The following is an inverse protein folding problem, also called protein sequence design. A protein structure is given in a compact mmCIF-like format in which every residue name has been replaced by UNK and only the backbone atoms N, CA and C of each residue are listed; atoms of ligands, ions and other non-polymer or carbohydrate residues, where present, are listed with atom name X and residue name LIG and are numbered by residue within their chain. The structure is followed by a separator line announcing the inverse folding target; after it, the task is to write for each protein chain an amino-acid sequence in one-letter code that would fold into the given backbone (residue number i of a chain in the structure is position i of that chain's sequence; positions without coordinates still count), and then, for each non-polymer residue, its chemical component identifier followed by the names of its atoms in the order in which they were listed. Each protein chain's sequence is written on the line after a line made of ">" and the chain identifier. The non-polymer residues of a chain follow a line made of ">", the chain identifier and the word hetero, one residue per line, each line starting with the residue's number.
data_IF_025722379616
#
_entry.id   IF_025722379616
#
_cell.length_a   1.000
_cell.length_b   1.000
_cell.length_c   1.000
_cell.angle_alpha   90.00
_cell.angle_beta   90.00
_cell.angle_gamma   90.00
#
_symmetry.space_group_name_H-M   'P 1'
#
loop_
_entity.id
_entity.type
_entity.pdbx_description
1 polymer ?
#
# COMPACT_ATOMS: atom_id res chain seq x y z
N UNK A 1 6.69 6.82 -2.84
CA UNK A 1 5.66 6.43 -3.65
C UNK A 1 6.44 5.67 -4.94
N UNK A 2 7.41 5.90 -5.48
CA UNK A 2 8.24 5.32 -6.88
C UNK A 2 9.00 3.95 -6.32
N UNK A 3 9.49 3.82 -5.21
CA UNK A 3 9.87 2.26 -3.96
C UNK A 3 8.53 1.37 -4.30
N UNK A 4 7.43 2.25 -3.60
CA UNK A 4 6.22 1.28 -3.58
C UNK A 4 6.01 1.28 -5.07
N UNK A 5 5.62 1.58 -6.18
CA UNK A 5 5.18 1.19 -7.64
C UNK A 5 5.84 0.45 -7.96
N UNK A 6 7.31 0.15 -7.52
CA UNK A 6 8.33 -1.35 -8.05
C UNK A 6 8.32 -2.65 -7.52
N UNK A 7 7.39 -2.53 -6.03
CA UNK A 7 6.47 -3.86 -5.24
C UNK A 7 5.79 -4.43 -5.98
N UNK A 8 5.17 -4.05 -6.53
CA UNK A 8 4.55 -4.93 -7.66
C UNK A 8 5.01 -6.10 -8.61
N UNK A 9 6.08 -5.45 -9.06
CA UNK A 9 6.84 -6.60 -10.12
C UNK A 9 7.76 -7.27 -8.91
N UNK A 10 8.43 -6.63 -7.89
CA UNK A 10 9.50 -7.31 -7.10
C UNK A 10 8.07 -8.68 -6.40
N UNK A 11 7.18 -8.39 -5.83
CA UNK A 11 6.39 -9.14 -5.33
C UNK A 11 5.25 -10.03 -6.57
N UNK A 12 5.23 -9.66 -7.53
CA UNK A 12 4.67 -10.81 -8.79
C UNK A 12 6.07 -12.19 -9.13
N UNK A 13 7.56 -11.15 -9.02
CA UNK A 13 8.51 -12.25 -9.26
C UNK A 13 8.58 -13.34 -7.68
N UNK A 14 8.26 -12.88 -6.67
CA UNK A 14 8.15 -14.18 -5.80
C UNK A 14 7.03 -14.72 -6.06
N UNK A 15 5.61 -14.59 -6.43
CA UNK A 15 4.43 -15.17 -6.33
C UNK A 15 5.05 -16.09 -8.05
N UNK A 16 6.00 -15.94 -8.45
CA UNK A 16 6.26 -16.66 -9.67
C UNK A 16 7.37 -17.97 -9.22
N UNK A 17 7.84 -17.69 -8.43
CA UNK A 17 8.95 -18.23 -7.45
C UNK A 17 8.49 -19.07 -6.37
N UNK A 18 6.91 -19.64 -6.30
CA UNK A 18 6.23 -20.36 -5.61
C UNK A 18 5.85 -19.49 -4.39
N UNK A 19 6.44 -18.66 -3.98
CA UNK A 19 5.31 -18.22 -2.65
C UNK A 19 4.37 -18.03 -2.83
N UNK A 20 3.42 -18.32 -1.28
CA UNK A 20 2.14 -17.72 -1.68
C UNK A 20 1.75 -16.00 -0.88
N UNK A 21 0.41 -15.34 -1.76
CA UNK A 21 0.50 -14.05 -1.21
C UNK A 21 0.93 -13.70 0.44
N UNK A 22 0.66 -14.98 1.29
CA UNK A 22 0.84 -14.83 2.77
C UNK A 22 2.23 -14.80 3.75
N UNK A 23 2.85 -15.93 2.68
CA UNK A 23 4.19 -16.52 2.91
C UNK A 23 5.16 -14.61 2.39
N UNK A 24 4.41 -14.33 1.49
CA UNK A 24 5.59 -12.88 0.87
C UNK A 24 5.28 -11.89 2.22
N UNK A 25 3.74 -11.33 2.45
CA UNK A 25 3.45 -11.10 3.21
C UNK A 25 4.05 -11.25 4.80
N UNK A 26 4.07 -12.24 5.36
CA UNK A 26 4.50 -12.47 6.36
C UNK A 26 6.29 -12.34 6.44
N UNK A 27 6.61 -12.49 5.68
CA UNK A 27 8.53 -12.74 5.46
C UNK A 27 8.82 -11.01 5.51
N UNK A 28 8.50 -10.38 4.41
CA UNK A 28 8.36 -9.07 4.39
C UNK A 28 8.16 -8.28 5.66
N UNK A 29 7.15 -8.70 6.42
CA UNK A 29 7.16 -7.84 7.92
C UNK A 29 7.57 -8.29 8.69
N UNK A 30 7.88 -9.68 8.99
CA UNK A 30 8.62 -9.90 10.05
C UNK A 30 10.27 -9.24 9.89
N UNK A 31 10.83 -9.36 8.56
CA UNK A 31 12.09 -8.51 8.34
C UNK A 31 11.95 -6.76 9.24
N UNK A 32 10.76 -6.12 8.35
CA UNK A 32 10.37 -5.05 8.70
C UNK A 32 10.35 -4.75 10.57
N UNK A 33 9.56 -5.69 11.24
CA UNK A 33 9.28 -5.77 12.28
C UNK A 33 10.45 -5.67 13.03
N UNK A 34 11.68 -7.14 12.68
CA UNK A 34 12.44 -6.70 14.12
C UNK A 34 13.34 -5.84 13.94
N UNK A 35 14.02 -5.39 12.43
CA UNK A 35 14.53 -4.22 12.40
C UNK A 35 13.99 -3.31 12.95
N UNK A 36 12.98 -2.39 13.11
CA UNK A 36 12.17 -1.50 13.45
C UNK A 36 11.82 -1.84 15.38
N UNK A 37 11.93 -3.33 15.55
CA UNK A 37 11.74 -3.27 17.27
C UNK A 37 13.36 -3.08 17.85
N UNK A 38 14.51 -3.79 17.10
CA UNK A 38 16.00 -3.33 17.39
C UNK A 38 16.10 -1.85 17.41
N UNK A 39 15.35 -0.94 16.54
CA UNK A 39 15.74 0.21 16.36
C UNK A 39 14.83 0.49 17.61
N UNK A 40 13.75 0.44 17.87
CA UNK A 40 13.03 1.01 19.59
C UNK A 40 13.93 0.61 20.34
N UNK A 41 14.30 -0.56 20.65
CA UNK A 41 14.69 -0.78 22.41
C UNK A 41 16.46 0.07 22.01
N UNK A 42 16.86 0.94 20.83
CA UNK A 42 17.78 1.62 21.32
C UNK A 42 17.45 3.16 21.96
N UNK A 43 16.05 3.39 21.62
CA UNK A 43 15.53 4.76 21.59
C UNK A 43 14.48 4.84 22.63
N UNK A 44 14.24 4.04 23.69
CA UNK A 44 13.54 4.70 24.70
C UNK A 44 11.66 4.27 24.53
N UNK A 45 11.14 4.06 23.49
CA UNK A 45 9.93 4.32 22.98
C UNK A 45 9.06 3.48 23.63
N UNK A 46 7.87 4.31 24.28
CA UNK A 46 6.52 3.64 24.08
C UNK A 46 6.01 2.62 23.61
N UNK A 47 5.82 1.07 24.78
CA UNK A 47 5.53 0.17 24.33
C UNK A 47 4.14 -0.28 24.21
N UNK A 48 3.21 0.37 25.07
CA UNK A 48 1.88 -0.09 24.90
C UNK A 48 0.93 1.57 25.27
N UNK A 49 -0.23 1.25 23.97
CA UNK A 49 -1.05 2.42 24.47
C UNK A 49 -1.42 2.80 25.61
N UNK A 50 -1.93 4.47 25.42
CA UNK A 50 -2.19 4.61 26.72
C UNK A 50 -4.12 3.53 27.25
N UNK A 51 -4.95 3.28 26.11
CA UNK A 51 -5.85 2.73 26.39
C UNK A 51 -6.18 1.48 25.54
N UNK A 52 -7.18 0.81 26.04
CA UNK A 52 -7.72 -0.45 25.25
C UNK A 52 -8.17 -0.15 23.67
N UNK A 53 -9.13 1.17 24.17
CA UNK A 53 -9.64 1.34 22.70
C UNK A 53 -8.55 1.94 21.66
N UNK A 54 -7.66 2.35 22.03
CA UNK A 54 -6.17 2.89 21.29
C UNK A 54 -5.61 1.62 20.91
N UNK A 55 -5.56 0.98 21.60
CA UNK A 55 -4.93 -0.57 21.03
C UNK A 55 -5.55 -1.32 20.30
N UNK A 56 -6.88 -1.53 20.27
CA UNK A 56 -7.93 -1.24 19.53
C UNK A 56 -7.54 -0.67 18.48
N UNK A 57 -7.58 0.47 17.88
CA UNK A 57 -7.15 1.41 17.12
C UNK A 57 -5.98 0.63 16.64
N UNK A 58 -4.89 0.39 16.92
CA UNK A 58 -3.35 -0.24 16.56
C UNK A 58 -3.88 -1.47 16.13
N UNK A 59 -4.56 -1.98 16.39
CA UNK A 59 -5.01 -3.72 15.95
C UNK A 59 -5.85 -3.77 14.35
N UNK A 60 -6.66 -2.62 14.37
CA UNK A 60 -7.32 -2.26 13.15
C UNK A 60 -6.70 -1.64 12.28
N UNK A 61 -5.90 -0.80 12.62
CA UNK A 61 -4.24 -0.28 11.70
C UNK A 61 -3.34 -1.10 11.11
N UNK A 62 -3.39 -2.69 12.12
CA UNK A 62 -2.48 -3.53 11.64
C UNK A 62 -2.95 -4.66 10.19
N UNK A 63 -4.70 -4.67 10.71
CA UNK A 63 -5.34 -5.64 9.89
C UNK A 63 -5.69 -4.66 8.55
N UNK A 64 -5.77 -3.33 8.73
CA UNK A 64 -6.40 -2.85 7.39
C UNK A 64 -4.76 -1.87 6.82
N UNK A 65 -4.18 -1.75 7.10
CA UNK A 65 -2.95 -1.61 6.67
C UNK A 65 -1.78 -2.42 6.63
N UNK A 66 -1.99 -3.53 7.05
CA UNK A 66 -1.07 -4.65 7.14
C UNK A 66 -1.50 -6.09 6.24
N UNK A 67 -1.98 -6.97 7.16
CA UNK A 67 -2.44 -8.18 6.85
C UNK A 67 -3.54 -8.57 5.62
N UNK A 68 -4.54 -7.48 5.92
CA UNK A 68 -5.83 -7.68 5.10
C UNK A 68 -5.55 -7.25 3.78
N UNK A 69 -4.91 -6.15 3.90
CA UNK A 69 -4.25 -5.02 2.22
C UNK A 69 -3.42 -6.20 1.70
N UNK A 70 -2.55 -6.58 2.13
CA UNK A 70 -1.54 -7.59 1.55
C UNK A 70 -1.93 -8.57 1.16
N UNK A 71 -2.82 -9.28 1.98
CA UNK A 71 -3.36 -10.62 1.37
C UNK A 71 -4.27 -10.48 0.14
N UNK A 72 -4.83 -9.20 -0.09
CA UNK A 72 -5.96 -9.14 -0.74
C UNK A 72 -5.01 -8.59 -2.09
N UNK A 73 -4.60 -7.48 -1.76
CA UNK A 73 -3.41 -7.17 -2.99
C UNK A 73 -2.01 -7.76 -3.80
N UNK A 74 -1.69 -9.18 -2.58
CA UNK A 74 -1.01 -9.98 -3.08
C UNK A 74 -1.66 -11.36 -4.06
N UNK A 75 -2.72 -11.39 -3.55
CA UNK A 75 -3.54 -12.75 -3.84
C UNK A 75 -4.25 -12.02 -5.34
N UNK A 76 -4.63 -11.04 -5.21
CA UNK A 76 -5.21 -10.31 -6.49
C UNK A 76 -4.11 -10.57 -7.80
N UNK A 77 -2.94 -10.83 -7.78
CA UNK A 77 -1.86 -10.63 -8.68
C UNK A 77 -2.02 -12.03 -9.11
N UNK A 78 -2.48 -12.84 -8.68
CA UNK A 78 -2.48 -14.43 -8.79
C UNK A 78 -3.84 -14.75 -9.98
N UNK A 79 -4.90 -13.59 -9.83
CA UNK A 79 -5.95 -14.14 -10.87
C UNK A 79 -6.22 -12.67 -11.97
N UNK A 80 -5.17 -11.52 -12.02
CA UNK A 80 -5.25 -10.67 -12.64
C UNK A 80 -3.89 -9.86 -12.78
N UNK A 81 -3.85 -8.88 -13.90
CA UNK A 81 -2.60 -8.72 -14.29
C UNK A 81 -1.74 -7.51 -12.99
N UNK A 82 -0.39 -7.27 -12.85
CA UNK A 82 -0.02 -6.48 -11.74
C UNK A 82 -0.50 -4.77 -12.55
N UNK A 83 -0.47 -4.89 -13.48
CA UNK A 83 -1.33 -3.51 -14.02
C UNK A 83 -2.69 -3.13 -13.62
N UNK A 84 -3.12 -3.64 -13.55
CA UNK A 84 -4.52 -4.09 -13.40
C UNK A 84 -4.98 -3.88 -12.42
N UNK A 85 -4.11 -4.72 -10.76
CA UNK A 85 -3.84 -4.81 -9.46
C UNK A 85 -3.81 -2.92 -9.41
N UNK A 86 -2.13 -2.45 -9.77
CA UNK A 86 -2.06 -1.57 -9.86
C UNK A 86 -3.17 -0.58 -9.60
N UNK A 87 -3.72 -0.05 -10.91
CA UNK A 87 -4.99 0.24 -11.19
C UNK A 87 -5.97 0.68 -10.26
N UNK A 88 -6.50 -0.30 -9.64
CA UNK A 88 -8.03 -0.73 -8.63
C UNK A 88 -7.17 -0.34 -7.12
N UNK A 89 -6.15 -0.62 -6.93
CA UNK A 89 -5.37 0.00 -5.47
C UNK A 89 -5.16 1.21 -5.76
N UNK A 90 -4.97 2.09 -7.11
CA UNK A 90 -4.92 3.55 -7.01
C UNK A 90 -6.04 4.37 -6.89
N UNK A 91 -7.38 3.73 -6.95
CA UNK A 91 -8.33 4.07 -6.32
C UNK A 91 -8.49 4.68 -4.73
N UNK A 92 -7.83 3.89 -4.07
CA UNK A 92 -7.76 3.95 -2.27
C UNK A 92 -7.71 5.78 -2.00
N UNK A 93 -6.67 6.73 -2.40
CA UNK A 93 -7.37 7.90 -2.37
C UNK A 93 -8.54 8.45 -2.55
N UNK A 94 -9.54 8.41 -3.27
CA UNK A 94 -10.51 8.41 -3.85
C UNK A 94 -11.93 7.99 -2.66
N UNK A 95 -11.27 6.85 -2.08
CA UNK A 95 -11.87 5.77 -1.18
C UNK A 95 -11.73 6.52 0.27
N UNK A 96 -10.48 6.79 0.52
CA UNK A 96 -9.73 7.71 1.88
C UNK A 96 -10.33 8.73 1.99
N UNK A 97 -10.61 9.90 0.94
CA UNK A 97 -11.24 10.98 0.85
C UNK A 97 -12.64 11.00 0.94
N UNK A 98 -13.84 10.24 0.56
CA UNK A 98 -14.78 9.94 0.71
C UNK A 98 -15.03 9.41 1.76
N UNK A 99 -14.42 8.38 2.52
CA UNK A 99 -14.27 8.23 4.42
C UNK A 99 -14.36 9.28 5.44
N UNK A 100 -13.14 10.02 4.78
CA UNK A 100 -12.55 10.86 5.76
C UNK A 100 -13.62 12.21 5.20
N UNK A 101 -14.03 12.71 4.34
CA UNK A 101 -15.46 13.76 4.21
C UNK A 101 -16.58 13.48 5.01
N UNK A 102 -16.94 11.74 4.95
CA UNK A 102 -18.30 11.81 5.71
C UNK A 102 -18.12 11.44 7.55
N UNK A 103 -16.70 11.15 7.86
CA UNK A 103 -16.34 10.89 9.41
C UNK A 103 -15.75 12.32 9.97
N UNK A 104 -14.62 13.18 9.39
CA UNK A 104 -14.17 14.27 9.72
C UNK A 104 -14.28 15.14 8.81
N UNK A 105 -15.32 16.32 9.68
CA UNK A 105 -15.30 17.56 8.58
C UNK A 105 -13.91 18.60 8.81
N UNK A 106 -13.17 18.68 9.88
CA UNK A 106 -11.96 19.02 9.50
C UNK A 106 -10.90 18.94 8.48
N UNK A 107 -11.07 17.76 7.58
CA UNK A 107 -9.82 16.90 6.90
C UNK A 107 -10.66 16.96 5.38
N UNK A 108 -11.99 18.15 5.36
CA UNK A 108 -12.35 17.64 4.14
C UNK A 108 -11.62 18.77 3.10
N UNK A 109 -11.52 18.08 1.41
CA UNK A 109 -11.31 18.94 0.27
C UNK A 109 -12.09 20.05 0.31
N UNK A 110 -11.30 20.87 -0.16
CA UNK A 110 -11.57 21.83 -0.87
C UNK A 110 -12.08 21.63 -2.81
N UNK A 111 -12.58 22.73 -3.06
CA UNK A 111 -13.39 22.39 -5.19
C UNK A 111 -12.25 22.03 -5.64
N UNK A 112 -11.13 22.62 -5.50
CA UNK A 112 -9.76 22.34 -6.11
C UNK A 112 -8.98 21.32 -5.95
N UNK A 113 -8.92 20.67 -4.31
CA UNK A 113 -8.07 19.62 -4.35
C UNK A 113 -9.34 18.16 -4.20
N UNK A 114 -10.46 18.78 -5.01
CA UNK A 114 -11.41 17.32 -5.20
C UNK A 114 -11.03 17.33 -6.91
N UNK A 115 -11.33 18.55 -7.49
CA UNK A 115 -10.77 18.72 -8.95
C UNK A 115 -9.55 18.22 -9.62
N UNK A 116 -8.63 18.35 -8.43
CA UNK A 116 -6.94 17.45 -8.67
C UNK A 116 -7.21 16.15 -8.35
N UNK A 117 -8.13 15.94 -7.46
CA UNK A 117 -7.83 14.53 -6.91
C UNK A 117 -8.60 13.74 -8.18
N UNK A 118 -9.32 13.88 -8.74
CA UNK A 118 -9.99 13.38 -9.92
C UNK A 118 -9.51 13.53 -11.00
N UNK A 119 -8.81 14.19 -10.92
CA UNK A 119 -7.80 14.60 -12.62
C UNK A 119 -6.62 13.89 -12.22
N UNK A 120 -6.09 13.27 -11.46
CA UNK A 120 -5.41 12.58 -10.96
C UNK A 120 -5.62 11.13 -11.24
N UNK A 121 -6.86 10.43 -10.10
CA UNK A 121 -7.18 9.61 -10.80
C UNK A 121 -8.08 9.28 -12.75
N UNK A 122 -8.37 9.99 -13.45
CA UNK A 122 -8.51 9.82 -14.57
C UNK A 122 -6.78 9.97 -15.19
N UNK A 123 -6.06 10.32 -15.32
CA UNK A 123 -4.68 10.48 -15.15
C UNK A 123 -3.72 8.70 -14.99
N UNK A 124 -4.38 8.37 -13.98
CA UNK A 124 -4.12 6.76 -13.57
C UNK A 124 -4.73 5.88 -14.72
N UNK A 125 -6.01 5.97 -14.78
CA UNK A 125 -6.65 5.31 -15.87
C UNK A 125 -5.89 5.23 -17.29
N UNK A 126 -5.90 6.73 -17.82
CA UNK A 126 -5.21 6.76 -19.19
C UNK A 126 -3.94 5.99 -19.16
N UNK A 127 -3.46 6.09 -17.62
CA UNK A 127 -2.03 5.57 -17.85
C UNK A 127 -1.84 3.77 -18.20
N UNK A 128 -2.93 3.64 -17.17
CA UNK A 128 -3.03 1.80 -17.16
C UNK A 128 -3.60 0.98 -18.26
N UNK A 129 -4.22 1.77 -19.02
CA UNK A 129 -5.50 1.43 -20.12
C UNK A 129 -4.55 1.84 -21.67
N UNK A 130 -3.37 2.39 -21.43
CA UNK A 130 -1.97 2.35 -22.08
C UNK A 130 -2.31 2.34 -23.66
N UNK A 131 -4.02 3.25 -23.53
CA UNK A 131 -4.13 2.80 -25.33
C UNK A 131 -4.82 1.61 -25.79
N UNK A 132 -4.76 0.62 -24.93
CA UNK A 132 -5.75 -1.10 -25.23
C UNK A 132 -6.88 -0.82 -24.46
N UNK A 133 -7.91 -0.48 -24.64
CA UNK A 133 -9.49 -0.72 -23.94
C UNK A 133 -9.60 -2.05 -23.56
N UNK A 134 -8.51 -2.78 -23.59
CA UNK A 134 -9.33 -4.68 -23.59
C UNK A 134 -8.87 -4.74 -21.98
N UNK A 135 -9.59 -4.49 -20.93
CA UNK A 135 -9.76 -4.39 -19.78
C UNK A 135 -9.88 -6.27 -19.92
N UNK A 136 -8.38 -6.79 -19.31
CA UNK A 136 -8.82 -8.55 -19.16
C UNK A 136 -9.44 -8.14 -17.30
N UNK A 137 -11.08 -8.51 -17.80
CA UNK A 137 -11.61 -8.34 -16.46
C UNK A 137 -11.35 -9.83 -15.91
N UNK A 138 -11.04 -9.97 -14.77
CA UNK A 138 -11.13 -11.05 -13.81
C UNK A 138 -12.23 -10.82 -12.32
N UNK A 139 -13.01 -11.70 -12.08
CA UNK A 139 -14.30 -10.22 -11.10
C UNK A 139 -13.41 -10.72 -9.84
N UNK A 140 -12.67 -12.00 -9.96
CA UNK A 140 -12.18 -12.63 -8.49
C UNK A 140 -11.14 -11.53 -7.76
N UNK A 141 -9.80 -11.75 -8.79
CA UNK A 141 -8.97 -10.36 -9.30
C UNK A 141 -9.46 -8.85 -8.67
N UNK A 142 -10.31 -8.66 -9.44
CA UNK A 142 -10.75 -7.12 -9.47
C UNK A 142 -11.35 -6.94 -7.98
N UNK A 143 -12.30 -7.66 -7.71
CA UNK A 143 -12.35 -7.47 -6.24
C UNK A 143 -11.67 -7.71 -5.08
N UNK A 144 -10.59 -8.64 -5.22
CA UNK A 144 -9.35 -9.07 -4.15
C UNK A 144 -8.60 -7.60 -4.38
N UNK A 145 -8.27 -6.86 -5.64
CA UNK A 145 -7.64 -5.54 -5.99
C UNK A 145 -8.42 -4.18 -5.28
N UNK A 146 -9.91 -4.56 -5.43
CA UNK A 146 -10.37 -3.10 -4.44
C UNK A 146 -10.63 -3.31 -3.06
N UNK A 147 -10.80 -4.66 -2.73
CA UNK A 147 -10.93 -4.84 -1.08
C UNK A 147 -9.28 -3.81 -0.68
N UNK A 148 -8.49 -4.53 -1.29
CA UNK A 148 -7.15 -3.49 -0.88
C UNK A 148 -6.97 -2.48 -0.48
N UNK A 149 -7.86 -1.99 -1.98
CA UNK A 149 -8.11 0.01 -2.09
C UNK A 149 -8.54 0.09 -0.79
N UNK A 150 -10.15 -0.52 -0.79
CA UNK A 150 -10.97 -0.09 0.73
C UNK A 150 -10.16 -0.15 2.19
N UNK A 151 -9.17 -1.52 2.20
CA UNK A 151 -8.30 -1.67 3.18
C UNK A 151 -7.51 -0.47 3.23
N UNK A 152 -6.64 0.41 2.39
CA UNK A 152 -5.78 1.49 2.70
C UNK A 152 -7.01 2.52 2.79
N UNK A 153 -8.29 2.63 2.53
CA UNK A 153 -8.84 3.75 2.74
C UNK A 153 -9.16 3.93 3.73
N UNK A 154 -9.44 2.87 4.61
CA UNK A 154 -9.94 2.89 6.18
C UNK A 154 -8.06 2.70 6.94
N UNK A 155 -7.31 2.07 6.44
CA UNK A 155 -6.32 2.39 7.16
C UNK A 155 -5.41 4.36 7.03
N UNK A 156 -6.21 4.78 5.86
CA UNK A 156 -5.84 6.28 5.99
C UNK A 156 -6.14 6.88 7.11
N UNK A 157 -7.78 6.70 6.77
CA UNK A 157 -8.95 7.25 8.13
C UNK A 157 -9.09 6.94 9.38
N UNK A 158 -8.35 5.83 9.79
CA UNK A 158 -7.85 5.35 11.04
C UNK A 158 -6.36 6.08 11.72
N UNK A 159 -5.45 5.96 10.74
CA UNK A 159 -4.15 6.83 11.09
C UNK A 159 -4.19 8.24 11.87
N UNK A 160 -5.92 9.50 11.40
CA UNK A 160 -6.03 10.79 11.74
C UNK A 160 -5.47 10.51 13.48
N UNK A 161 -6.61 9.61 14.32
CA UNK A 161 -6.82 9.80 15.74
C UNK A 161 -5.26 9.37 16.26
N UNK A 162 -5.09 8.26 15.35
CA UNK A 162 -3.55 7.64 15.68
C UNK A 162 -2.22 8.59 16.03
N UNK A 163 -2.78 9.45 14.85
CA UNK A 163 -1.27 10.27 14.45
C UNK A 163 -1.66 11.75 15.37
N UNK A 164 -2.50 11.86 15.94
CA UNK A 164 -2.48 12.92 16.99
C UNK A 164 -2.17 12.40 18.39
N UNK A 165 -1.84 11.26 19.10
CA UNK A 165 -2.04 10.51 20.08
C UNK A 165 -0.22 9.84 20.11
N UNK A 166 -0.03 9.26 19.03
CA UNK A 166 1.19 8.65 19.06
C UNK A 166 2.06 9.28 18.06
N UNK A 167 3.36 8.85 18.16
CA UNK A 167 4.58 9.05 17.29
C UNK A 167 4.35 7.73 16.13
N UNK A 168 5.38 8.07 15.47
CA UNK A 168 5.22 7.51 14.18
C UNK A 168 5.95 6.25 14.25
N UNK A 169 6.84 6.21 14.70
CA UNK A 169 7.90 4.53 15.04
C UNK A 169 6.43 3.84 15.95
N UNK A 170 5.86 4.14 16.81
CA UNK A 170 5.12 3.78 17.38
C UNK A 170 4.11 3.06 16.95
N UNK A 171 3.49 3.75 15.68
CA UNK A 171 2.08 3.40 15.27
C UNK A 171 2.96 2.16 14.05
N UNK A 172 3.96 2.32 13.26
CA UNK A 172 4.09 1.76 12.65
C UNK A 172 5.34 0.24 12.97
N UNK A 173 5.30 0.41 14.50
CA UNK A 173 5.53 -0.66 15.23
C UNK A 173 4.69 -1.58 15.41
N UNK A 174 3.34 -0.84 16.12
CA UNK A 174 2.22 -1.34 16.15
C UNK A 174 1.31 -2.14 14.84
N UNK A 175 1.46 -1.67 14.04
CA UNK A 175 0.87 -2.11 12.77
C UNK A 175 1.33 -3.16 12.52
N UNK A 176 2.60 -3.69 12.33
CA UNK A 176 3.60 -4.85 11.91
C UNK A 176 3.04 -5.81 12.91
N UNK A 177 3.62 -5.45 13.45
CA UNK A 177 2.82 -6.33 14.80
C UNK A 177 1.77 -7.02 14.83
N UNK A 178 0.89 -6.43 15.04
CA UNK A 178 -0.74 -6.98 14.86
C UNK A 178 -1.19 -7.35 13.24
N UNK A 179 -0.21 -6.72 12.40
CA UNK A 179 -0.36 -7.08 11.43
C UNK A 179 0.05 -8.39 11.05
N UNK A 180 1.16 -8.54 11.67
CA UNK A 180 1.44 -10.35 12.26
C UNK A 180 1.03 -11.13 12.88
N UNK A 181 0.53 -10.78 13.76
CA UNK A 181 -0.76 -11.62 15.07
C UNK A 181 -1.68 -11.79 14.30
N UNK A 182 -2.44 -11.48 13.61
CA UNK A 182 -3.94 -11.47 12.51
C UNK A 182 -3.38 -12.22 11.37
N UNK A 183 -2.36 -12.51 11.17
CA UNK A 183 -1.88 -14.17 10.53
C UNK A 183 -1.80 -15.22 11.38
N UNK A 184 -2.01 -15.04 12.39
CA UNK A 184 -1.98 -16.50 12.85
C UNK A 184 -2.94 -17.04 12.70
N UNK A 185 -4.28 -16.99 12.78
CA UNK A 185 -5.59 -17.39 12.35
C UNK A 185 -5.99 -17.74 11.11
N UNK A 186 -5.21 -17.17 9.71
CA UNK A 186 -5.19 -17.72 8.83
C UNK A 186 -4.48 -18.74 8.77
N UNK A 187 -3.11 -19.27 9.17
CA UNK A 187 -2.33 -19.95 9.07
C UNK A 187 -2.72 -21.14 10.07
N UNK A 188 -3.36 -21.13 10.92
CA UNK A 188 -4.60 -22.34 11.85
C UNK A 188 -5.81 -22.92 10.14
N UNK A 189 -5.55 -21.82 9.85
CA UNK A 189 -6.98 -22.27 8.76
C UNK A 189 -6.49 -23.26 7.58
N UNK A 190 -4.87 -22.53 7.27
CA UNK A 190 -4.91 -23.06 6.17
C UNK A 190 -3.33 -23.57 6.55
N UNK A 191 -2.91 -24.15 7.23
CA UNK A 191 -1.81 -25.39 7.62
C UNK A 191 -0.83 -25.56 6.42
N UNK A 192 -1.10 -26.13 5.32
CA UNK A 192 -0.30 -26.37 3.94
C UNK A 192 0.31 -25.22 3.37
N UNK A 193 -0.08 -23.77 3.75
CA UNK A 193 0.76 -22.91 3.99
C UNK A 193 2.11 -22.75 4.35
N UNK A 194 2.06 -23.36 5.36
CA UNK A 194 3.69 -23.13 6.37
C UNK A 194 4.23 -24.47 6.10
N UNK A 195 4.11 -25.38 4.99
CA UNK A 195 5.02 -26.58 5.08
C UNK A 195 5.40 -26.57 3.50
N UNK A 196 4.64 -25.83 2.69
CA UNK A 196 5.35 -25.93 1.19
C UNK A 196 6.29 -24.70 0.81
N UNK A 197 7.25 -24.51 1.56
CA UNK A 197 8.17 -23.06 1.65
C UNK A 197 9.08 -23.55 -0.32
N UNK A 198 9.00 -22.63 -0.72
CA UNK A 198 10.18 -23.08 -1.96
C UNK A 198 11.80 -23.08 -1.62
N UNK A 199 12.53 -23.60 -2.29
CA UNK A 199 13.90 -23.54 -1.99
C UNK A 199 14.06 -21.72 -2.13
N UNK A 200 14.86 -20.91 -0.90
CA UNK A 200 15.60 -19.76 -0.84
C UNK A 200 17.02 -19.62 -1.96
N UNK A 201 16.74 -19.45 -2.75
CA UNK A 201 17.57 -18.74 -3.56
C UNK A 201 18.03 -16.97 -3.37
N UNK A 202 19.36 -16.84 -3.66
CA UNK A 202 19.92 -15.50 -4.05
C UNK A 202 19.17 -14.13 -3.97
N UNK A 203 18.55 -14.63 -5.61
CA UNK A 203 17.25 -13.61 -6.03
C UNK A 203 16.17 -13.90 -5.25
N UNK A 204 15.32 -14.73 -4.31
CA UNK A 204 14.04 -14.81 -3.60
C UNK A 204 14.67 -13.99 -2.28
N UNK A 205 15.92 -13.71 -1.97
CA UNK A 205 16.26 -13.67 -0.68
C UNK A 205 16.31 -12.34 -0.80
N UNK A 206 16.94 -11.47 -1.98
CA UNK A 206 17.12 -10.01 -2.14
C UNK A 206 16.07 -9.60 -1.97
N UNK A 207 15.22 -10.03 -3.00
CA UNK A 207 13.67 -9.84 -3.32
C UNK A 207 13.25 -9.27 -1.79
N UNK A 208 13.45 -10.51 -0.92
CA UNK A 208 12.54 -10.10 0.27
C UNK A 208 13.20 -9.21 1.00
N UNK A 209 14.23 -9.28 1.16
CA UNK A 209 15.18 -7.96 1.75
C UNK A 209 14.80 -6.83 1.15
N UNK A 210 14.54 -6.32 0.07
CA UNK A 210 14.31 -4.88 -0.30
C UNK A 210 12.77 -4.69 -0.01
N UNK A 211 12.10 -6.11 -0.20
CA UNK A 211 10.74 -5.87 0.31
C UNK A 211 10.36 -5.43 1.83
N UNK A 212 11.06 -6.19 2.64
CA UNK A 212 11.20 -5.77 3.91
C UNK A 212 11.80 -4.97 4.39
N UNK A 213 13.11 -4.62 4.26
CA UNK A 213 13.91 -3.24 4.84
C UNK A 213 13.50 -1.82 4.07
N UNK A 214 13.08 -2.07 2.54
CA UNK A 214 13.44 -0.92 2.15
C UNK A 214 12.04 -0.57 2.06
N UNK A 215 10.96 -1.34 1.89
CA UNK A 215 9.60 -1.54 0.90
C UNK A 215 8.24 -1.22 2.21
N UNK A 216 9.00 -2.14 3.42
CA UNK A 216 8.02 -2.09 4.03
C UNK A 216 9.20 -1.14 5.24
N UNK A 217 9.83 -1.19 5.83
CA UNK A 217 10.61 -0.94 7.16
C UNK A 217 10.45 0.86 6.81
N UNK A 218 11.00 1.24 5.66
CA UNK A 218 11.74 2.55 5.74
C UNK A 218 10.21 3.19 4.11
N UNK A 219 9.72 2.59 3.95
CA UNK A 219 8.59 3.64 3.29
C UNK A 219 7.18 3.39 3.90
N UNK A 220 7.10 2.75 4.90
CA UNK A 220 5.90 2.86 5.54
C UNK A 220 6.12 4.16 7.38
N UNK A 221 7.37 4.06 7.75
CA UNK A 221 7.91 5.20 8.38
C UNK A 221 8.08 6.23 7.80
N UNK A 222 8.43 6.46 6.66
CA UNK A 222 8.30 7.59 5.57
C UNK A 222 6.76 8.12 5.41
N UNK A 223 5.54 7.32 4.83
CA UNK A 223 4.66 7.32 4.62
C UNK A 223 3.82 7.90 6.25
N UNK A 224 3.84 7.39 7.39
CA UNK A 224 3.35 7.23 8.39
C UNK A 224 3.93 9.16 9.00
N UNK A 225 4.92 9.36 8.45
CA UNK A 225 5.62 10.76 8.80
C UNK A 225 5.03 11.87 7.87
N UNK A 226 5.15 11.29 6.63
CA UNK A 226 3.97 12.10 5.95
C UNK A 226 2.62 12.62 5.95
N UNK A 227 2.10 11.24 5.97
CA UNK A 227 0.38 10.96 6.73
C UNK A 227 0.29 12.16 7.87
N UNK A 228 1.12 12.32 8.77
CA UNK A 228 1.42 13.20 9.89
C UNK A 228 1.23 14.61 9.88
N UNK A 229 2.50 14.79 8.90
CA UNK A 229 2.62 16.38 8.61
C UNK A 229 2.18 16.99 7.72
N UNK A 230 1.14 16.31 6.57
CA UNK A 230 0.52 16.63 5.54
C UNK A 230 -1.01 16.84 5.78
N UNK A 231 -1.43 15.42 6.77
CA UNK A 231 -2.64 15.19 6.48
C UNK A 231 -2.88 13.76 5.40
N UNK A 232 -4.05 13.12 6.25
CA UNK A 232 -4.33 11.70 5.68
C UNK A 232 -4.77 11.85 4.11
N UNK A 233 -5.74 13.13 4.04
CA UNK A 233 -6.13 13.05 2.72
C UNK A 233 -5.39 13.84 1.63
N UNK A 234 -4.69 14.81 2.30
CA UNK A 234 -2.78 15.06 0.93
C UNK A 234 -1.93 13.90 1.00
N UNK A 235 -1.48 13.59 1.92
CA UNK A 235 -0.71 12.34 1.81
C UNK A 235 -1.57 11.10 0.57
N UNK A 236 -2.38 10.40 0.98
CA UNK A 236 -2.99 9.42 -0.13
C UNK A 236 -2.86 9.75 -1.60
N UNK A 237 -2.78 10.78 -1.70
CA UNK A 237 -2.77 11.54 -3.31
C UNK A 237 -1.73 10.75 -3.95
N UNK A 238 -1.02 11.19 -3.09
CA UNK A 238 0.73 11.03 -4.06
C UNK A 238 0.49 9.42 -4.28
N UNK A 239 -0.60 8.26 -3.61
CA UNK A 239 -0.81 7.17 -3.93
C UNK A 239 -0.91 6.60 -5.61
N UNK A 240 -1.19 7.66 -6.26
CA UNK A 240 -1.55 8.18 -7.81
C UNK A 240 0.21 7.87 -9.01
N UNK A 241 0.57 7.99 -8.28
CA UNK A 241 2.04 8.05 -8.84
C UNK A 241 2.34 6.50 -8.54
N UNK A 242 2.16 6.02 -8.18
CA UNK A 242 2.11 3.73 -8.11
C UNK A 242 2.40 4.00 -9.79
N UNK A 243 1.28 3.93 -10.23
CA UNK A 243 0.93 3.05 -11.24
C UNK A 243 2.19 3.62 -12.49
N UNK A 244 2.85 5.10 -12.81
CA UNK A 244 3.83 5.22 -13.02
C UNK A 244 5.16 4.85 -13.18
N UNK A 245 5.31 4.98 -11.80
CA UNK A 245 6.63 4.01 -11.51
C UNK A 245 6.60 2.45 -11.83
N UNK A 246 5.57 1.35 -11.52
CA UNK A 246 4.97 0.54 -11.50
C UNK A 246 5.59 0.33 -13.33
N UNK A 247 4.60 1.38 -13.88
CA UNK A 247 5.15 1.18 -15.89
C UNK A 247 6.73 1.22 -15.97
N UNK A 248 7.33 2.13 -15.74
CA UNK A 248 8.73 2.78 -15.71
C UNK A 248 9.65 1.28 -15.23
N UNK A 249 8.90 0.37 -14.13
CA UNK A 249 10.28 -0.60 -14.00
C UNK A 249 9.53 -1.67 -14.91
N UNK A 250 8.48 -1.76 -15.08
CA UNK A 250 7.85 -2.94 -15.97
C UNK A 250 8.78 -2.49 -17.32
N UNK A 251 8.55 -1.56 -17.99
CA UNK A 251 9.58 -0.97 -19.54
C UNK A 251 11.12 -1.52 -18.87
N UNK A 252 11.93 -1.57 -17.87
CA UNK A 252 12.96 -1.90 -17.77
C UNK A 252 13.04 -3.16 -17.51
N UNK A 253 12.25 -3.92 -16.66
CA UNK A 253 12.55 -5.42 -16.33
C UNK A 253 11.82 -6.43 -17.41
N UNK A 254 10.37 -6.07 -17.92
CA UNK A 254 10.03 -6.93 -18.75
C UNK A 254 9.89 -6.20 -20.45
N UNK A 255 10.39 -5.28 -20.63
CA UNK A 255 10.92 -4.69 -21.64
C UNK A 255 9.44 -3.51 -22.93
N UNK A 256 8.54 -3.52 -22.00
CA UNK A 256 7.87 -3.28 -22.49
C UNK A 256 7.69 -1.45 -22.99
N UNK A 257 7.07 -1.16 -23.92
CA UNK A 257 7.06 -0.29 -24.73
C UNK A 257 6.18 1.44 -24.02
N UNK A 258 6.67 2.30 -23.82
CA UNK A 258 6.30 3.30 -23.56
C UNK A 258 5.57 4.83 -24.22
N UNK A 259 4.09 4.32 -24.61
CA UNK A 259 3.20 4.96 -25.19
C UNK A 259 2.74 6.86 -25.46
N UNK A 260 2.58 7.04 -26.11
CA UNK A 260 1.90 8.56 -25.40
C UNK A 260 1.24 8.80 -24.62
N UNK A 261 -0.03 7.65 -24.41
CA UNK A 261 -0.86 7.21 -23.63
C UNK A 261 -0.49 7.52 -22.10
N UNK A 262 0.83 6.81 -21.84
CA UNK A 262 1.36 6.86 -20.86
C UNK A 262 2.34 8.28 -20.34
N UNK A 263 2.52 9.31 -21.13
CA UNK A 263 2.80 10.61 -21.40
C UNK A 263 1.72 11.19 -20.59
N UNK A 264 0.96 11.39 -21.51
CA UNK A 264 -0.32 12.41 -20.87
C UNK A 264 -1.35 12.04 -19.71
N UNK A 265 -1.40 10.52 -19.67
CA UNK A 265 -1.68 10.10 -18.33
C UNK A 265 -0.70 10.88 -16.99
N UNK A 266 0.34 10.56 -17.60
CA UNK A 266 1.70 10.46 -16.07
C UNK A 266 1.21 12.45 -15.75
N UNK A 267 1.46 13.37 -16.81
CA UNK A 267 1.20 14.65 -16.98
C UNK A 267 -0.21 14.79 -15.74
N UNK A 268 -1.44 14.38 -16.38
CA UNK A 268 -2.75 14.35 -15.88
C UNK A 268 -2.54 14.04 -14.07
N UNK A 269 -1.28 13.36 -14.05
CA UNK A 269 -1.70 12.44 -12.28
C UNK A 269 -0.82 13.83 -11.63
N UNK A 270 0.64 14.11 -12.29
CA UNK A 270 1.50 15.51 -11.47
C UNK A 270 0.18 16.63 -11.57
N UNK A 271 -0.26 16.93 -12.53
CA UNK A 271 -1.20 18.07 -12.41
C UNK A 271 -1.96 18.24 -11.72
N UNK A 272 -2.90 16.69 -11.48
CA UNK A 272 -3.71 16.63 -10.82
C UNK A 272 -3.30 16.11 -9.28
N UNK A 273 -2.51 15.92 -8.91
CA UNK A 273 -1.51 15.81 -7.46
C UNK A 273 -1.18 17.43 -6.92
N UNK A 274 -0.57 18.24 -8.06
CA UNK A 274 -0.11 19.61 -7.44
C UNK A 274 -1.38 20.37 -7.30
N UNK A 275 -3.07 20.10 -8.14
CA UNK A 275 -3.75 20.70 -7.54
C UNK A 275 -4.51 20.50 -6.32
N UNK A 276 -4.65 18.99 -5.99
CA UNK A 276 -5.02 17.88 -4.97
C UNK A 276 -3.92 18.61 -3.77
N UNK A 277 -2.94 19.22 -3.63
CA UNK A 277 -1.65 19.78 -2.77
C UNK A 277 -1.93 21.28 -2.07
N UNK A 278 -2.81 21.70 -3.49
CA UNK A 278 -2.88 23.48 -3.05
C UNK A 278 -3.95 23.97 -1.67
N UNK A 279 -3.28 24.08 -0.45
CA UNK A 279 -3.88 24.87 0.90
C UNK A 279 -4.39 25.90 0.10
N UNK A 280 -5.53 26.46 0.77
CA UNK A 280 -6.24 27.72 0.31
C UNK A 280 -5.01 28.65 1.00
#
# INVERSE_FOLDING_TARGET
>A
MAIWGSTFVFTKLLLLSGLTPAQIFTLRFIIAYVLLLGYSLTRNHCWLSDSVKDELLMMALGVTGGSLYFLTENSSMNYTTTTNTSLIVSLSPLIASALIYLFYTTERLNRIQMAGTLMAAIGVAVVVLNGHFVLHLSPLGDSLAFSAALCWGFYSLLMIPANKKYDTVFITRKVFFYGLLSMIPYYLFCPEETSNLPSFNSSILLNLLFLGCVASMLCFLAWNWVMKKLGAVVATNYVYFNPVTTILFARVVLSEQITLYFLIGTLLILVGMYLADRKK
#
